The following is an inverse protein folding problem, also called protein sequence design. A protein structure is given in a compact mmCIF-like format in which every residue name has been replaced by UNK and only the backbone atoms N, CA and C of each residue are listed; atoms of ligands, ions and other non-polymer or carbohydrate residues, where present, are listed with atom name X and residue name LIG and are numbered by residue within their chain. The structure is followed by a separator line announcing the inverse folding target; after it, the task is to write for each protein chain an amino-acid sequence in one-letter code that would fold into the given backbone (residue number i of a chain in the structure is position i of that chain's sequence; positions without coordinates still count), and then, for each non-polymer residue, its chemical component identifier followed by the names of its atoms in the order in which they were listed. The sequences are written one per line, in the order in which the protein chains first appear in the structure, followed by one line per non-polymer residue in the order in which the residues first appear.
data_IF_151033054066
#
_entry.id   IF_151033054066
#
_cell.length_a   1.000
_cell.length_b   1.000
_cell.length_c   1.000
_cell.angle_alpha   90.00
_cell.angle_beta   90.00
_cell.angle_gamma   90.00
#
_symmetry.space_group_name_H-M   'P 1'
#
loop_
_entity.id
_entity.type
_entity.pdbx_description
1 polymer ?
#
# COMPACT_ATOMS: atom_id res chain seq x y z
N UNK A 1 11.16 22.02 -17.68
CA UNK A 1 12.90 21.97 -17.39
C UNK A 1 12.80 21.75 -15.62
N UNK A 2 13.25 20.53 -15.21
CA UNK A 2 13.37 20.48 -13.79
C UNK A 2 14.44 20.36 -13.68
N UNK A 3 14.68 21.63 -11.98
CA UNK A 3 16.01 22.28 -11.77
C UNK A 3 15.78 21.73 -10.34
N UNK A 4 17.42 21.26 -10.23
CA UNK A 4 18.03 20.63 -8.74
C UNK A 4 17.47 21.93 -7.85
N UNK A 5 17.16 22.91 -8.42
CA UNK A 5 17.33 23.74 -7.05
C UNK A 5 15.46 23.61 -6.53
N UNK A 6 14.74 23.68 -7.53
CA UNK A 6 13.22 23.00 -6.79
C UNK A 6 13.43 21.61 -5.68
N UNK A 7 13.98 21.53 -5.56
CA UNK A 7 14.33 20.56 -4.17
C UNK A 7 14.34 20.87 -2.97
N UNK A 8 14.86 21.89 -3.37
CA UNK A 8 15.14 23.05 -1.77
C UNK A 8 14.71 24.14 -1.89
N UNK A 9 13.04 24.88 -2.81
CA UNK A 9 12.55 25.36 -2.70
C UNK A 9 11.19 24.64 -3.26
N UNK A 10 10.43 24.16 -3.11
CA UNK A 10 9.09 23.16 -3.72
C UNK A 10 8.17 24.31 -3.88
N UNK A 11 7.49 24.83 -4.56
CA UNK A 11 6.85 25.12 -4.94
C UNK A 11 5.43 25.26 -3.45
N UNK A 12 4.69 26.12 -3.09
CA UNK A 12 3.85 26.43 -2.13
C UNK A 12 2.77 25.43 -2.06
N UNK A 13 2.54 24.53 -0.97
CA UNK A 13 1.57 23.82 -1.03
C UNK A 13 -0.14 24.22 -1.36
N UNK A 14 -0.59 23.59 -2.19
CA UNK A 14 -1.96 23.70 -2.60
C UNK A 14 -2.68 22.57 -2.39
N UNK A 15 -4.01 22.37 -2.28
CA UNK A 15 -4.99 21.38 -2.71
C UNK A 15 -4.81 20.54 -3.53
N UNK A 16 -4.67 19.39 -4.18
CA UNK A 16 -4.79 18.58 -5.41
C UNK A 16 -5.91 18.49 -5.83
N UNK A 17 -6.61 18.54 -6.59
CA UNK A 17 -7.44 17.92 -7.24
C UNK A 17 -8.56 16.15 -6.91
N UNK A 18 -9.44 16.09 -6.81
CA UNK A 18 -9.49 14.92 -6.68
C UNK A 18 -9.10 13.41 -7.88
N UNK A 19 -8.38 14.58 -9.17
CA UNK A 19 -8.55 13.91 -10.61
C UNK A 19 -6.75 13.63 -10.83
N UNK A 20 -6.12 14.63 -10.36
CA UNK A 20 -4.53 14.57 -9.69
C UNK A 20 -4.48 13.44 -8.48
N UNK A 21 -5.38 13.04 -7.90
CA UNK A 21 -4.47 12.46 -6.86
C UNK A 21 -4.97 10.96 -6.82
N UNK A 22 -5.40 10.66 -8.37
CA UNK A 22 -5.89 9.48 -9.25
C UNK A 22 -4.33 8.81 -9.22
N UNK A 23 -3.52 9.21 -9.79
CA UNK A 23 -2.21 8.22 -9.83
C UNK A 23 -1.56 7.78 -8.58
N UNK A 24 -1.69 8.57 -7.36
CA UNK A 24 -1.04 8.50 -6.13
C UNK A 24 -1.87 7.41 -5.78
N UNK A 25 -3.00 7.65 -5.64
CA UNK A 25 -4.43 6.40 -5.06
C UNK A 25 -3.93 5.01 -5.57
N UNK A 26 -3.50 5.30 -7.12
CA UNK A 26 -3.35 4.03 -7.85
C UNK A 26 -2.05 3.30 -6.97
N UNK A 27 -1.06 4.00 -6.87
CA UNK A 27 0.06 3.63 -6.50
C UNK A 27 0.00 2.81 -4.54
N UNK A 28 -0.88 3.52 -3.83
CA UNK A 28 -1.45 3.25 -2.56
C UNK A 28 -2.49 1.52 -3.06
N UNK A 29 -2.90 2.08 -3.96
CA UNK A 29 -3.98 0.46 -4.07
C UNK A 29 -2.74 -0.85 -4.48
N UNK A 30 -1.84 -0.21 -5.25
CA UNK A 30 -0.58 -1.63 -5.58
C UNK A 30 0.17 -2.06 -4.40
N UNK A 31 0.12 -0.76 -3.88
CA UNK A 31 0.87 -1.02 -2.50
C UNK A 31 0.13 -2.07 -1.35
N UNK A 32 -1.24 -1.36 -1.18
CA UNK A 32 -2.05 -2.10 -0.18
C UNK A 32 -2.44 -3.27 -0.69
N UNK A 33 -2.74 -3.48 -1.89
CA UNK A 33 -3.12 -4.92 -1.95
C UNK A 33 -1.76 -6.27 -2.47
N UNK A 34 -0.48 -5.82 -2.50
CA UNK A 34 0.41 -6.21 -3.16
C UNK A 34 0.91 -6.59 -1.88
N UNK A 35 1.20 -5.76 -0.54
CA UNK A 35 1.68 -5.94 0.27
C UNK A 35 1.44 -6.36 0.87
N UNK A 36 -0.03 -5.84 1.13
CA UNK A 36 -1.16 -6.88 1.93
C UNK A 36 -1.59 -8.52 1.56
N UNK A 37 -1.31 -8.69 0.42
CA UNK A 37 -1.25 -10.02 -0.03
C UNK A 37 0.15 -10.70 0.35
N UNK A 38 1.18 -9.78 -0.27
CA UNK A 38 2.64 -10.51 0.70
C UNK A 38 2.61 -10.94 2.60
N UNK A 39 1.60 -9.87 2.50
CA UNK A 39 1.88 -10.48 4.09
C UNK A 39 0.66 -11.45 4.43
N UNK A 40 -0.29 -11.55 4.08
CA UNK A 40 -0.74 -12.58 4.13
C UNK A 40 -0.22 -14.18 3.98
N UNK A 41 0.07 -13.78 2.84
CA UNK A 41 0.88 -15.15 2.54
C UNK A 41 2.14 -15.97 2.95
N UNK A 42 2.15 -16.86 3.21
CA UNK A 42 3.72 -17.65 3.83
C UNK A 42 5.44 -17.25 3.72
N UNK A 43 5.33 -16.45 2.22
CA UNK A 43 6.30 -15.94 1.57
C UNK A 43 7.48 -15.31 2.52
N UNK A 44 7.10 -14.25 3.32
CA UNK A 44 8.25 -13.54 4.99
C UNK A 44 8.72 -14.48 5.32
N UNK A 45 7.81 -16.03 5.53
CA UNK A 45 8.31 -16.68 6.48
C UNK A 45 9.05 -17.42 5.91
N UNK A 46 9.22 -17.93 4.57
CA UNK A 46 9.85 -19.43 4.46
C UNK A 46 11.49 -18.83 4.18
N UNK A 47 11.99 -20.05 4.88
CA UNK A 47 13.86 -19.94 4.46
C UNK A 47 13.94 -20.36 3.04
N UNK A 48 15.03 -20.73 3.04
CA UNK A 48 15.82 -21.24 1.49
C UNK A 48 15.37 -22.55 1.43
N UNK A 49 14.89 -23.53 2.16
CA UNK A 49 14.38 -24.59 1.88
C UNK A 49 12.32 -24.66 1.49
N UNK A 50 11.96 -23.67 1.60
CA UNK A 50 10.37 -23.12 1.29
C UNK A 50 9.76 -23.66 3.02
N UNK A 51 10.16 -23.95 3.99
CA UNK A 51 9.82 -24.39 4.97
C UNK A 51 9.58 -22.80 5.93
N UNK A 52 8.65 -22.91 6.70
CA UNK A 52 8.70 -21.65 7.64
C UNK A 52 9.55 -22.49 9.34
N UNK A 53 10.17 -21.62 9.28
CA UNK A 53 10.75 -21.53 10.69
C UNK A 53 9.87 -21.20 11.95
N UNK A 54 9.66 -21.77 12.69
CA UNK A 54 8.94 -21.46 14.00
C UNK A 54 9.85 -21.01 15.13
N UNK A 55 10.87 -21.27 15.06
CA UNK A 55 12.30 -21.18 16.20
C UNK A 55 12.41 -19.42 15.66
N UNK A 56 12.57 -19.16 14.20
CA UNK A 56 12.59 -17.29 14.30
C UNK A 56 11.83 -16.88 13.82
N UNK A 57 10.41 -17.33 13.54
CA UNK A 57 9.26 -16.69 13.44
C UNK A 57 8.11 -17.39 14.22
N UNK A 58 7.95 -16.87 15.43
CA UNK A 58 7.04 -17.81 16.16
C UNK A 58 5.54 -17.21 15.88
N UNK A 59 4.47 -18.32 16.25
CA UNK A 59 2.87 -17.97 15.44
C UNK A 59 2.47 -16.77 16.12
N UNK A 60 2.72 -16.21 17.07
CA UNK A 60 1.98 -14.95 17.35
C UNK A 60 2.46 -13.72 16.80
N UNK A 61 3.51 -13.93 15.95
CA UNK A 61 4.58 -12.78 15.26
C UNK A 61 3.75 -13.08 13.82
N UNK A 62 3.76 -14.14 13.12
CA UNK A 62 2.95 -14.84 12.18
C UNK A 62 1.67 -14.18 12.09
N UNK A 63 0.97 -14.12 13.13
CA UNK A 63 -0.62 -13.71 13.19
C UNK A 63 -0.63 -12.35 13.24
N UNK A 64 0.30 -11.39 13.97
CA UNK A 64 0.72 -9.90 13.65
C UNK A 64 0.87 -9.73 12.30
N UNK A 65 2.12 -10.24 11.71
CA UNK A 65 2.37 -9.44 10.53
C UNK A 65 1.15 -9.79 9.19
N UNK A 66 0.10 -11.25 9.46
CA UNK A 66 -0.67 -11.28 8.98
C UNK A 66 -1.98 -10.40 9.16
N UNK A 67 -2.12 -10.10 10.29
CA UNK A 67 -2.99 -8.95 11.25
C UNK A 67 -2.90 -7.46 10.05
N UNK A 68 -2.14 -7.35 10.07
CA UNK A 68 -1.45 -6.27 9.22
C UNK A 68 -1.11 -6.19 7.84
N UNK A 69 -1.31 -7.07 7.33
CA UNK A 69 -1.61 -7.48 5.63
C UNK A 69 -3.48 -7.35 5.71
N UNK A 70 -4.38 -8.17 6.57
CA UNK A 70 -5.74 -7.74 6.82
C UNK A 70 -6.13 -6.14 6.33
N UNK A 71 -5.22 -5.60 7.86
CA UNK A 71 -5.29 -3.94 7.97
C UNK A 71 -5.14 -3.66 6.27
N UNK A 72 -3.93 -3.79 5.33
CA UNK A 72 -3.22 -3.15 4.08
C UNK A 72 -4.69 -3.24 3.35
N UNK A 73 -5.56 -4.67 2.86
CA UNK A 73 -5.79 -5.12 2.10
C UNK A 73 -7.72 -3.84 2.43
N UNK A 74 -7.83 -4.30 3.98
CA UNK A 74 -8.81 -3.34 4.17
C UNK A 74 -8.99 -1.95 4.05
N UNK A 75 -7.46 -1.01 3.91
CA UNK A 75 -7.19 0.26 3.37
C UNK A 75 -7.04 0.42 2.17
N UNK A 76 -6.69 -0.71 1.57
CA UNK A 76 -7.02 -0.68 -0.16
C UNK A 76 -8.20 -0.72 -0.51
N UNK A 77 -9.49 -1.45 0.39
CA UNK A 77 -10.75 -1.31 -0.45
C UNK A 77 -11.15 -0.43 0.13
N UNK A 78 -10.99 0.34 1.24
CA UNK A 78 -11.68 1.98 1.30
C UNK A 78 -11.08 2.83 0.14
N UNK A 79 -9.88 3.25 -0.19
CA UNK A 79 -9.06 3.72 -0.76
C UNK A 79 -9.90 3.12 -2.08
N UNK A 80 -9.92 2.30 -2.70
CA UNK A 80 -10.82 1.92 -4.27
C UNK A 80 -12.08 2.25 -4.12
N UNK A 81 -13.02 2.91 -2.97
CA UNK A 81 -14.07 3.04 -3.21
C UNK A 81 -14.48 4.86 -3.36
N UNK A 82 -13.10 5.24 -2.35
CA UNK A 82 -12.95 6.60 -2.87
C UNK A 82 -12.78 6.74 -4.14
N UNK A 83 -11.33 6.25 -5.15
CA UNK A 83 -11.61 6.09 -6.39
C UNK A 83 -13.23 5.81 -7.35
N UNK A 84 -13.94 4.52 -7.24
CA UNK A 84 -15.32 4.57 -7.60
C UNK A 84 -16.05 5.53 -7.60
N UNK A 85 -15.92 6.64 -6.25
CA UNK A 85 -16.76 7.49 -6.37
C UNK A 85 -16.32 8.55 -7.34
N UNK A 86 -15.02 8.83 -7.35
CA UNK A 86 -14.82 10.20 -8.02
C UNK A 86 -15.20 9.44 -9.79
N UNK A 87 -14.96 8.42 -10.20
CA UNK A 87 -15.15 8.00 -11.49
C UNK A 87 -16.69 8.21 -11.63
N UNK A 88 -17.64 7.46 -10.88
CA UNK A 88 -18.98 7.79 -10.87
C UNK A 88 -19.43 9.23 -10.86
N UNK A 89 -18.70 10.63 -10.26
CA UNK A 89 -19.34 11.64 -10.37
C UNK A 89 -18.61 12.21 -11.68
N UNK A 90 -17.99 11.91 -12.42
CA UNK A 90 -17.24 11.93 -13.61
C UNK A 90 -17.94 11.80 -14.63
N UNK A 91 -18.88 10.77 -14.53
CA UNK A 91 -19.86 10.08 -15.46
C UNK A 91 -20.85 10.93 -16.01
#
# INVERSE_FOLDING_TARGET
MSNILGVFNPPAGRDLTDEECLPCTGVQLLVCFGGGGYFLSKLPFKDKNGLVDLKKHPVWFQRGIRGLGVALIGLGMFRLGEIAQILYKRR
#
